data_IF_482988890337
#
_entry.id   IF_482988890337
#
_cell.length_a   1.000
_cell.length_b   1.000
_cell.length_c   1.000
_cell.angle_alpha   90.00
_cell.angle_beta   90.00
_cell.angle_gamma   90.00
#
_symmetry.space_group_name_H-M   'P 1'
#
loop_
_entity.id
_entity.type
_entity.pdbx_description
1 polymer ?
#
# COMPACT_ATOMS: atom_id res chain seq x y z
N UNK A 1 4.94 -22.46 5.24
CA UNK A 1 4.00 -21.08 5.43
C UNK A 1 3.34 -21.41 6.72
N UNK A 2 3.85 -22.44 7.90
CA UNK A 2 3.34 -22.10 9.27
C UNK A 2 3.36 -21.00 10.03
N UNK A 3 4.81 -20.15 9.70
CA UNK A 3 4.96 -18.87 9.83
C UNK A 3 4.47 -18.06 9.90
N UNK A 4 3.86 -17.79 8.93
CA UNK A 4 3.34 -16.89 8.70
C UNK A 4 1.45 -16.55 9.54
N UNK A 5 0.92 -18.40 9.31
CA UNK A 5 0.12 -18.21 9.98
C UNK A 5 -0.16 -17.53 11.46
N UNK A 6 1.22 -17.71 12.18
CA UNK A 6 2.05 -18.29 13.29
C UNK A 6 1.67 -16.56 14.17
N UNK A 7 2.07 -15.40 12.79
CA UNK A 7 2.25 -14.51 12.57
C UNK A 7 0.52 -13.77 12.78
N UNK A 8 -0.24 -14.34 11.77
CA UNK A 8 -1.49 -13.96 11.49
C UNK A 8 -2.60 -14.70 12.44
N UNK A 9 -2.07 -15.37 13.53
CA UNK A 9 -3.19 -15.71 14.68
C UNK A 9 -2.36 -14.73 15.75
N UNK A 10 -1.12 -14.55 16.06
CA UNK A 10 -1.02 -13.80 17.12
C UNK A 10 -1.36 -12.44 16.95
N UNK A 11 -1.55 -11.48 15.89
CA UNK A 11 -1.76 -10.30 15.68
C UNK A 11 -3.61 -10.17 16.20
N UNK A 12 -4.31 -11.23 15.61
CA UNK A 12 -5.71 -11.33 15.59
C UNK A 12 -5.76 -11.53 17.39
N UNK A 13 -5.04 -12.25 17.74
CA UNK A 13 -5.35 -12.74 19.19
C UNK A 13 -4.79 -11.92 20.41
N UNK A 14 -3.79 -10.88 20.12
CA UNK A 14 -3.24 -10.56 20.26
C UNK A 14 -2.63 -9.00 20.70
N UNK A 15 -2.94 -9.15 19.58
CA UNK A 15 -2.47 -7.47 18.45
C UNK A 15 -3.03 -6.57 19.22
N UNK A 16 -2.61 -4.91 19.30
CA UNK A 16 -3.28 -3.95 20.01
C UNK A 16 -3.69 -3.23 19.26
N UNK A 17 -4.84 -3.10 19.59
CA UNK A 17 -6.08 -2.32 18.47
C UNK A 17 -5.41 -0.91 18.42
N UNK A 18 -4.95 -0.41 17.23
CA UNK A 18 -4.24 1.33 16.26
C UNK A 18 -5.25 1.45 15.66
N UNK A 19 -5.67 2.82 15.80
CA UNK A 19 -5.88 3.73 14.78
C UNK A 19 -4.60 3.70 13.64
N UNK A 20 -5.24 3.87 11.95
CA UNK A 20 -4.83 4.33 10.64
C UNK A 20 -5.33 4.87 10.49
N UNK A 21 -4.71 5.33 8.85
CA UNK A 21 -4.63 6.56 8.28
C UNK A 21 -5.38 6.33 7.69
N UNK A 22 -6.42 5.10 7.43
CA UNK A 22 -7.25 4.99 6.32
C UNK A 22 -9.01 4.99 7.69
N UNK A 23 -8.56 5.24 8.68
CA UNK A 23 -9.70 5.93 9.66
C UNK A 23 -10.33 4.09 9.62
N UNK A 24 -9.89 2.79 9.23
CA UNK A 24 -10.45 1.24 9.17
C UNK A 24 -9.95 1.01 10.62
N UNK A 25 -8.76 1.22 11.43
CA UNK A 25 -8.70 1.08 12.19
C UNK A 25 -7.54 -0.92 12.28
N UNK A 26 -6.85 -1.06 13.34
CA UNK A 26 -6.39 -2.13 12.97
C UNK A 26 -5.95 -2.79 14.33
N UNK A 27 -5.41 -4.44 14.45
CA UNK A 27 -4.38 -4.98 15.55
C UNK A 27 -3.07 -4.66 14.80
N UNK A 28 -2.05 -4.35 15.42
CA UNK A 28 -0.90 -4.57 15.07
C UNK A 28 -0.03 -5.03 16.06
N UNK A 29 1.09 -5.30 15.78
CA UNK A 29 2.53 -5.99 16.99
C UNK A 29 3.53 -4.90 16.43
N UNK A 30 4.77 -4.46 16.93
CA UNK A 30 5.74 -3.89 16.04
C UNK A 30 7.01 -5.10 16.69
N UNK A 31 7.49 -5.30 16.17
CA UNK A 31 8.64 -5.98 15.27
C UNK A 31 8.04 -7.25 15.26
N UNK A 32 8.72 -7.91 14.34
CA UNK A 32 8.38 -9.43 14.18
C UNK A 32 8.80 -10.04 13.14
N UNK A 33 9.76 -11.57 13.28
CA UNK A 33 10.92 -11.77 12.45
C UNK A 33 10.24 -13.41 11.59
N UNK A 34 10.09 -13.96 10.13
CA UNK A 34 9.98 -15.05 9.96
C UNK A 34 11.48 -15.28 8.69
N UNK A 35 11.55 -16.98 9.20
CA UNK A 35 12.20 -16.94 8.52
C UNK A 35 11.97 -18.36 7.40
N UNK A 36 11.98 -18.51 6.07
CA UNK A 36 12.43 -18.78 5.06
C UNK A 36 13.08 -20.23 4.51
N UNK A 37 13.42 -21.32 4.76
CA UNK A 37 14.76 -22.01 3.93
C UNK A 37 14.22 -22.48 2.64
N UNK A 38 14.56 -21.49 1.59
CA UNK A 38 14.04 -21.90 0.25
C UNK A 38 15.04 -23.20 -0.34
N UNK A 39 15.58 -24.10 0.06
CA UNK A 39 16.03 -25.05 -0.27
C UNK A 39 14.65 -26.24 -0.04
N UNK A 40 13.83 -25.63 0.83
CA UNK A 40 12.59 -26.97 1.38
C UNK A 40 11.01 -26.78 0.60
N UNK A 41 11.36 -25.09 -0.56
CA UNK A 41 10.23 -24.94 -1.69
C UNK A 41 9.76 -23.83 -1.15
N UNK A 42 9.37 -23.01 -2.49
CA UNK A 42 9.13 -21.87 -2.67
C UNK A 42 7.66 -21.31 -1.40
N UNK A 43 8.02 -20.16 -1.25
CA UNK A 43 6.95 -19.61 0.32
C UNK A 43 5.68 -18.72 -0.27
N UNK A 44 5.08 -19.65 -0.71
CA UNK A 44 3.87 -19.53 -1.34
C UNK A 44 2.99 -19.37 -0.30
N UNK A 45 1.97 -18.77 -0.13
CA UNK A 45 0.80 -18.89 0.79
C UNK A 45 -0.08 -20.08 0.32
N UNK A 46 -0.49 -21.09 0.75
CA UNK A 46 -1.56 -22.28 0.32
C UNK A 46 -2.97 -22.25 0.82
N UNK A 47 -2.96 -21.60 2.03
CA UNK A 47 -4.36 -21.28 2.75
C UNK A 47 -4.81 -20.14 2.21
N UNK A 48 -4.91 -19.71 0.94
CA UNK A 48 -5.36 -19.38 0.26
C UNK A 48 -4.96 -18.62 -1.06
N UNK A 49 -5.98 -19.07 -2.51
CA UNK A 49 -4.99 -18.38 -3.54
C UNK A 49 -4.51 -16.60 -3.81
N UNK A 50 -3.25 -16.98 -4.04
CA UNK A 50 -2.40 -15.67 -4.56
C UNK A 50 -2.53 -15.50 -6.34
N UNK A 51 -2.53 -14.43 -6.83
CA UNK A 51 -2.37 -13.86 -8.22
C UNK A 51 -1.00 -13.63 -8.52
N UNK A 52 -0.38 -14.99 -8.61
CA UNK A 52 0.90 -14.99 -9.61
C UNK A 52 1.65 -14.03 -10.29
N UNK A 53 0.57 -13.83 -11.32
CA UNK A 53 0.41 -12.85 -12.00
C UNK A 53 1.24 -11.50 -11.89
N UNK A 54 0.89 -10.79 -10.80
CA UNK A 54 0.72 -9.56 -10.53
C UNK A 54 2.17 -9.67 -9.52
N UNK A 55 2.58 -10.75 -8.62
CA UNK A 55 3.78 -10.85 -8.31
C UNK A 55 4.88 -10.56 -9.03
N UNK A 56 5.15 -11.78 -10.28
CA UNK A 56 6.02 -11.08 -11.24
C UNK A 56 6.16 -10.07 -11.38
N UNK A 57 4.68 -9.66 -12.06
CA UNK A 57 5.43 -8.70 -13.39
C UNK A 57 5.76 -7.49 -12.27
N UNK A 58 5.40 -7.51 -11.04
CA UNK A 58 5.85 -6.29 -10.16
C UNK A 58 6.99 -6.78 -9.74
N UNK A 59 7.59 -7.25 -9.68
CA UNK A 59 9.25 -7.60 -9.51
C UNK A 59 10.28 -7.26 -10.36
N UNK A 60 9.68 -7.94 -11.74
CA UNK A 60 10.56 -7.19 -12.72
C UNK A 60 10.04 -5.79 -13.69
N UNK A 61 9.19 -5.16 -13.16
CA UNK A 61 8.45 -3.67 -13.29
C UNK A 61 9.33 -3.07 -12.29
N UNK A 62 9.67 -3.56 -10.95
CA UNK A 62 10.43 -2.30 -10.00
C UNK A 62 12.23 -2.96 -10.22
N UNK A 63 12.80 -4.26 -11.26
CA UNK A 63 13.91 -4.48 -11.79
C UNK A 63 13.95 -3.40 -12.89
N UNK A 64 12.85 -3.55 -13.72
CA UNK A 64 13.21 -2.41 -14.78
C UNK A 64 13.53 -0.71 -14.62
N UNK A 65 13.58 -0.14 -13.21
CA UNK A 65 13.50 0.68 -12.59
C UNK A 65 12.25 1.46 -13.07
N UNK A 66 11.20 1.04 -13.68
CA UNK A 66 10.03 1.68 -13.90
C UNK A 66 9.41 2.02 -12.81
N UNK A 67 8.59 3.45 -12.49
CA UNK A 67 7.56 4.27 -11.61
C UNK A 67 5.98 4.88 -12.45
N UNK A 68 6.45 4.08 -13.63
CA UNK A 68 4.48 4.01 -14.11
C UNK A 68 3.70 2.88 -14.07
N UNK A 69 2.58 3.01 -14.38
CA UNK A 69 1.78 1.39 -14.09
C UNK A 69 1.63 0.94 -15.64
N UNK A 70 1.66 1.93 -16.47
CA UNK A 70 1.76 1.64 -18.19
C UNK A 70 2.02 -0.16 -18.20
N UNK A 71 3.30 -0.40 -18.53
CA UNK A 71 3.83 -1.44 -17.88
C UNK A 71 2.93 -3.14 -17.68
N UNK A 72 2.25 -2.44 -16.09
CA UNK A 72 1.39 -3.37 -15.41
C UNK A 72 0.24 -3.39 -15.61
N UNK A 73 -0.63 -2.30 -16.19
CA UNK A 73 -1.49 -2.32 -16.87
C UNK A 73 -1.61 -3.20 -18.13
N UNK A 74 -0.47 -3.33 -19.25
CA UNK A 74 -0.73 -3.87 -20.63
C UNK A 74 -0.30 -5.35 -20.21
N UNK A 75 -0.08 -5.78 -18.85
CA UNK A 75 0.35 -7.44 -18.65
C UNK A 75 -0.60 -7.98 -17.55
N UNK A 76 -1.95 -6.96 -17.45
CA UNK A 76 -3.53 -7.24 -16.55
C UNK A 76 -3.28 -6.89 -15.24
N UNK A 77 -1.94 -6.33 -14.71
CA UNK A 77 -2.03 -6.09 -13.25
C UNK A 77 -2.41 -4.47 -12.76
N UNK A 78 -3.25 -4.41 -11.82
CA UNK A 78 -3.76 -3.27 -11.61
C UNK A 78 -3.62 -2.98 -9.89
N UNK A 79 -2.81 -3.66 -9.33
CA UNK A 79 -2.12 -3.41 -8.08
C UNK A 79 -1.60 -2.35 -7.52
N UNK A 80 -1.49 -1.61 -8.55
CA UNK A 80 -0.53 0.09 -8.15
C UNK A 80 -1.83 1.18 -8.94
N UNK A 81 -3.06 0.56 -9.42
CA UNK A 81 -3.88 1.80 -9.65
C UNK A 81 -4.66 2.46 -9.02
N UNK A 82 -4.25 2.28 -7.40
CA UNK A 82 -5.08 3.08 -6.52
C UNK A 82 -4.24 4.29 -5.85
N UNK A 83 -3.05 4.50 -6.27
CA UNK A 83 -2.01 5.21 -5.85
C UNK A 83 -1.49 6.39 -7.21
N UNK A 84 -1.32 5.80 -8.30
CA UNK A 84 -1.38 6.27 -9.44
C UNK A 84 -1.76 7.54 -9.86
N UNK A 85 -1.42 8.89 -10.39
CA UNK A 85 -2.09 10.21 -10.53
C UNK A 85 -2.76 9.99 -12.38
N UNK A 86 -3.18 10.79 -12.68
CA UNK A 86 -4.08 10.76 -13.98
C UNK A 86 -3.12 10.24 -15.20
N UNK A 87 -2.09 10.27 -15.19
CA UNK A 87 -1.02 9.32 -16.22
C UNK A 87 -0.16 8.21 -15.80
N UNK A 88 -0.86 8.04 -14.65
CA UNK A 88 -0.27 6.63 -14.36
C UNK A 88 0.99 6.75 -13.69
N UNK A 89 1.74 7.91 -13.13
CA UNK A 89 2.98 8.43 -12.60
C UNK A 89 2.80 7.87 -11.13
N UNK A 90 3.67 7.27 -10.23
CA UNK A 90 3.99 6.99 -8.68
C UNK A 90 4.77 7.81 -8.06
N UNK A 91 5.67 8.41 -8.67
CA UNK A 91 6.78 9.19 -8.68
C UNK A 91 7.61 8.57 -8.19
N UNK A 92 8.94 8.82 -7.34
CA UNK A 92 10.30 8.01 -7.47
C UNK A 92 10.09 6.63 -6.60
N UNK A 93 9.07 5.90 -6.42
CA UNK A 93 8.62 4.66 -5.72
C UNK A 93 10.38 3.81 -6.15
N UNK A 94 9.90 2.01 -5.60
CA UNK A 94 10.91 1.17 -5.87
C UNK A 94 11.85 1.08 -6.97
N UNK A 95 11.35 1.00 -8.26
CA UNK A 95 11.72 0.95 -9.00
C UNK A 95 13.18 1.71 -9.39
N UNK A 96 12.89 3.28 -9.59
CA UNK A 96 13.73 4.11 -9.81
C UNK A 96 15.23 4.20 -8.06
N UNK A 97 14.43 3.95 -6.89
CA UNK A 97 15.39 4.22 -5.63
C UNK A 97 16.05 2.73 -6.24
N UNK A 98 15.90 1.46 -6.84
CA UNK A 98 16.64 0.69 -6.92
C UNK A 98 17.61 0.89 -8.11
N UNK A 99 17.03 1.01 -9.10
CA UNK A 99 17.66 1.24 -10.30
C UNK A 99 18.63 2.67 -10.92
N UNK A 100 17.95 3.40 -10.12
CA UNK A 100 18.45 5.15 -10.55
C UNK A 100 18.48 6.45 -9.62
N UNK A 101 19.06 5.41 -7.69
CA UNK A 101 18.90 6.43 -6.75
C UNK A 101 19.69 7.60 -6.91
N UNK A 102 19.35 9.06 -6.66
CA UNK A 102 19.80 10.11 -6.55
C UNK A 102 20.39 10.46 -5.76
N UNK A 103 21.72 10.65 -6.18
CA UNK A 103 22.59 11.14 -4.95
C UNK A 103 23.45 13.07 -4.74
N UNK A 104 23.42 12.75 -3.62
CA UNK A 104 23.56 14.41 -3.51
C UNK A 104 24.35 14.81 -4.26
N UNK A 105 25.20 14.34 -5.26
CA UNK A 105 26.45 14.78 -6.11
C UNK A 105 25.92 15.18 -7.45
N UNK A 106 24.47 14.51 -7.64
CA UNK A 106 24.04 14.72 -9.06
C UNK A 106 24.09 12.88 -9.74
N UNK A 107 24.93 11.92 -9.12
CA UNK A 107 25.19 10.82 -9.54
C UNK A 107 24.02 10.21 -9.52
N UNK A 108 23.83 9.09 -10.29
CA UNK A 108 23.06 8.17 -10.50
C UNK A 108 23.17 6.87 -9.80
N UNK A 109 22.53 6.20 -9.09
CA UNK A 109 23.23 4.84 -8.21
C UNK A 109 22.30 3.68 -8.65
N UNK A 110 23.12 2.88 -9.66
CA UNK A 110 22.37 1.58 -9.45
C UNK A 110 22.76 0.41 -8.74
N UNK A 111 22.12 0.37 -7.28
CA UNK A 111 22.13 -0.20 -6.09
C UNK A 111 22.26 -1.69 -6.50
N UNK A 112 21.07 -2.27 -7.94
CA UNK A 112 20.89 -3.88 -7.88
C UNK A 112 22.11 -4.60 -8.93
N UNK A 113 22.59 -3.02 -9.91
CA UNK A 113 23.90 -3.57 -10.63
C UNK A 113 25.20 -3.80 -9.41
N UNK A 114 25.17 -2.97 -8.78
CA UNK A 114 26.48 -2.91 -7.52
C UNK A 114 25.82 -3.99 -7.07
N UNK A 115 25.26 -4.67 -6.49
CA UNK A 115 24.73 -5.45 -5.37
C UNK A 115 25.11 -6.88 -6.15
N UNK A 116 24.98 -6.82 -7.34
CA UNK A 116 25.12 -8.07 -8.18
C UNK A 116 26.70 -8.24 -8.49
N UNK A 117 27.27 -7.17 -8.61
CA UNK A 117 29.09 -6.70 -8.92
C UNK A 117 29.73 -7.69 -7.91
N UNK A 118 28.73 -7.18 -6.81
CA UNK A 118 29.77 -6.88 -5.30
C UNK A 118 29.47 -8.74 -5.03
N UNK A 119 28.36 -9.44 -4.94
CA UNK A 119 28.19 -10.72 -5.01
C UNK A 119 29.46 -11.76 -5.17
N UNK A 120 29.65 -11.52 -6.92
CA UNK A 120 30.61 -11.50 -7.58
C UNK A 120 31.95 -11.79 -7.45
N UNK A 121 32.17 -10.56 -6.54
CA UNK A 121 34.21 -9.94 -6.57
C UNK A 121 34.18 -10.50 -5.04
N UNK A 122 33.11 -10.06 -4.04
CA UNK A 122 33.26 -10.49 -2.54
C UNK A 122 31.92 -10.82 -2.05
N UNK A 123 31.92 -11.77 -2.51
CA UNK A 123 30.86 -12.52 -1.67
C UNK A 123 30.49 -12.37 0.10
N UNK A 124 31.97 -12.22 0.78
CA UNK A 124 31.60 -11.90 2.14
C UNK A 124 31.62 -10.53 3.15
N UNK A 125 31.19 -9.97 1.74
CA UNK A 125 31.01 -8.61 2.20
C UNK A 125 29.19 -8.25 3.06
N UNK A 126 29.48 -7.61 4.03
CA UNK A 126 28.85 -7.20 5.12
C UNK A 126 27.65 -5.85 4.51
N UNK A 127 28.01 -5.37 3.41
CA UNK A 127 27.37 -4.20 2.82
C UNK A 127 26.15 -4.79 1.14
N UNK A 128 26.16 -5.87 1.31
CA UNK A 128 25.47 -6.45 0.20
C UNK A 128 23.71 -6.01 0.57
N UNK A 129 23.90 -4.88 -0.05
CA UNK A 129 22.18 -3.94 0.80
C UNK A 129 21.92 -2.86 -0.55
N UNK A 130 20.48 -2.84 -0.38
CA UNK A 130 19.60 -2.21 -1.18
C UNK A 130 18.60 -1.29 -0.47
N UNK A 131 18.29 -0.26 -0.45
CA UNK A 131 17.59 0.70 0.42
C UNK A 131 16.45 1.34 -0.95
N UNK A 132 15.20 1.47 -0.27
CA UNK A 132 14.54 2.17 -1.50
C UNK A 132 13.74 3.72 -0.13
N UNK A 133 14.83 3.77 0.98
CA UNK A 133 14.14 4.70 1.58
C UNK A 133 15.22 5.67 1.46
N UNK A 134 15.14 6.65 0.41
CA UNK A 134 15.25 7.81 0.17
C UNK A 134 14.33 8.94 0.65
N UNK A 135 15.14 9.83 1.66
CA UNK A 135 14.48 10.55 2.91
C UNK A 135 14.55 12.07 1.79
N UNK A 136 15.18 12.41 0.82
CA UNK A 136 14.73 13.22 0.04
C UNK A 136 14.24 13.57 -1.00
N UNK A 137 13.04 12.17 -1.27
CA UNK A 137 12.07 11.93 -2.21
C UNK A 137 11.20 11.14 -1.61
N UNK A 138 10.77 11.12 -0.41
CA UNK A 138 9.68 10.35 0.10
C UNK A 138 8.43 11.70 -0.23
N UNK A 139 8.91 12.23 -0.03
CA UNK A 139 7.16 13.19 -0.36
C UNK A 139 6.45 13.22 -1.84
N UNK A 140 7.58 13.09 -2.45
CA UNK A 140 7.53 12.98 -3.69
C UNK A 140 6.57 11.42 -4.50
N UNK A 141 6.59 10.60 -3.30
CA UNK A 141 6.07 9.20 -3.84
C UNK A 141 4.81 9.01 -3.21
N UNK A 142 4.20 8.20 -4.06
CA UNK A 142 2.23 8.23 -4.20
C UNK A 142 2.39 6.82 -2.80
N UNK A 143 3.25 5.85 -2.38
CA UNK A 143 2.85 5.24 -1.28
C UNK A 143 4.67 5.02 -1.55
N UNK A 144 4.76 5.68 -0.04
CA UNK A 144 6.73 5.15 0.87
C UNK A 144 6.67 4.18 1.01
N UNK A 145 7.93 3.91 0.86
CA UNK A 145 8.20 2.08 0.67
C UNK A 145 7.93 1.42 2.00
N UNK A 146 6.75 0.67 2.10
CA UNK A 146 6.70 -0.57 2.90
C UNK A 146 8.03 -1.49 2.88
N UNK A 147 8.48 -2.14 2.11
CA UNK A 147 9.56 -2.73 2.07
C UNK A 147 11.17 -1.84 2.15
N UNK A 148 11.79 -1.60 2.95
CA UNK A 148 12.48 -0.40 2.96
C UNK A 148 13.74 -0.52 2.78
N UNK A 149 14.38 -1.64 2.88
CA UNK A 149 15.97 -2.04 2.80
C UNK A 149 15.89 -3.39 3.45
N UNK A 150 16.57 -4.03 1.98
CA UNK A 150 17.02 -5.58 2.27
C UNK A 150 18.52 -5.82 1.94
N UNK A 151 19.34 -6.70 2.61
CA UNK A 151 20.39 -7.02 2.61
C UNK A 151 20.75 -8.82 2.39
N UNK A 152 21.49 -9.21 1.32
CA UNK A 152 21.88 -10.34 0.92
C UNK A 152 23.14 -10.81 1.71
N UNK A 153 23.45 -11.77 1.76
CA UNK A 153 24.33 -12.37 2.69
C UNK A 153 24.94 -13.99 1.81
N UNK A 154 26.32 -14.32 1.64
CA UNK A 154 26.71 -15.65 0.90
C UNK A 154 27.03 -16.08 2.12
N UNK A 155 26.83 -17.68 2.22
CA UNK A 155 27.96 -18.32 3.27
C UNK A 155 27.45 -19.82 2.62
N UNK A 156 28.53 -20.39 2.03
CA UNK A 156 28.90 -21.58 2.13
C UNK A 156 27.94 -22.08 0.28
N UNK A 157 28.42 -21.19 -0.72
CA UNK A 157 27.81 -20.99 -1.65
C UNK A 157 26.12 -20.91 -1.89
N UNK A 158 25.73 -20.65 -0.45
CA UNK A 158 24.08 -20.34 -0.03
C UNK A 158 23.87 -18.86 -0.09
N UNK A 159 23.41 -18.35 -1.26
CA UNK A 159 22.40 -16.68 -0.66
C UNK A 159 20.91 -16.93 -0.15
N UNK A 160 21.43 -16.06 1.21
CA UNK A 160 20.30 -15.24 1.64
C UNK A 160 19.85 -14.24 1.30
N UNK A 161 18.55 -13.72 1.91
CA UNK A 161 18.40 -12.39 1.65
C UNK A 161 17.18 -11.95 2.92
N UNK A 162 17.77 -11.05 3.86
CA UNK A 162 16.83 -10.35 4.64
C UNK A 162 16.54 -9.17 4.46
N UNK A 163 14.81 -8.99 4.58
CA UNK A 163 13.96 -8.02 4.61
C UNK A 163 13.97 -7.11 5.50
N UNK A 164 13.84 -5.69 5.40
CA UNK A 164 13.36 -5.03 6.71
C UNK A 164 11.87 -4.07 5.63
N UNK A 165 10.92 -4.41 6.71
CA UNK A 165 9.41 -3.98 6.17
C UNK A 165 8.91 -3.34 7.20
N UNK A 166 8.92 -1.50 6.96
CA UNK A 166 8.71 -0.83 7.82
C UNK A 166 7.28 -1.20 8.51
N UNK A 167 5.90 -1.88 7.40
CA UNK A 167 4.42 -1.57 7.57
C UNK A 167 4.12 -2.66 6.81
N UNK A 168 3.09 -3.70 7.68
CA UNK A 168 2.65 -4.45 6.33
C UNK A 168 1.45 -4.65 7.46
N UNK A 169 0.68 -4.82 6.07
CA UNK A 169 -0.79 -5.52 6.28
C UNK A 169 -0.53 -6.93 5.73
N UNK A 170 -0.99 -7.73 6.82
CA UNK A 170 -0.21 -8.97 7.12
C UNK A 170 -1.95 -10.30 6.33
N UNK A 171 -2.82 -9.51 6.02
CA UNK A 171 -4.12 -10.16 5.05
C UNK A 171 -3.39 -10.25 3.34
N UNK A 172 -3.57 -9.35 2.85
CA UNK A 172 -3.17 -8.52 1.79
C UNK A 172 -1.87 -8.68 1.32
N UNK A 173 -1.11 -7.58 1.67
CA UNK A 173 0.33 -7.30 0.98
C UNK A 173 1.39 -8.72 1.50
N UNK A 174 1.13 -9.12 2.69
CA UNK A 174 2.69 -9.95 3.01
C UNK A 174 3.00 -11.22 2.33
N UNK A 175 1.23 -11.58 2.07
CA UNK A 175 1.66 -12.90 1.20
C UNK A 175 2.33 -12.75 0.02
N UNK A 176 2.38 -11.48 -0.53
CA UNK A 176 2.78 -11.18 -1.87
C UNK A 176 4.21 -10.45 -1.63
N UNK A 177 4.53 -9.90 -0.78
CA UNK A 177 6.02 -9.18 -0.27
C UNK A 177 6.87 -10.46 -0.16
N UNK A 178 6.43 -11.65 0.60
CA UNK A 178 7.34 -13.26 0.94
C UNK A 178 7.80 -13.41 -0.39
N UNK A 179 6.21 -13.69 -1.39
CA UNK A 179 6.82 -14.55 -3.06
C UNK A 179 7.47 -13.54 -3.49
N UNK A 180 7.65 -12.39 -3.87
CA UNK A 180 8.10 -11.31 -4.54
C UNK A 180 9.80 -11.83 -3.95
N UNK A 181 10.22 -11.26 -2.60
CA UNK A 181 11.81 -11.00 -2.44
C UNK A 181 12.38 -13.04 -2.27
N UNK A 182 11.62 -13.84 -2.40
CA UNK A 182 11.70 -15.19 -2.22
C UNK A 182 12.11 -15.13 -3.92
N UNK A 183 11.20 -15.15 -5.10
CA UNK A 183 11.23 -14.53 -6.02
C UNK A 183 12.79 -14.01 -6.63
N UNK A 184 12.87 -12.87 -6.16
CA UNK A 184 14.13 -12.04 -6.14
C UNK A 184 15.57 -12.95 -5.36
N UNK A 185 15.10 -13.72 -4.32
CA UNK A 185 16.69 -14.37 -4.05
C UNK A 185 16.88 -15.75 -4.83
N UNK A 186 16.18 -16.19 -5.25
CA UNK A 186 16.22 -17.17 -6.79
C UNK A 186 16.54 -16.44 -7.55
N UNK A 187 16.21 -15.53 -8.31
CA UNK A 187 16.73 -14.63 -9.56
C UNK A 187 18.13 -14.36 -9.65
N UNK A 188 18.59 -13.63 -7.72
CA UNK A 188 19.87 -13.23 -7.94
C UNK A 188 20.86 -14.32 -8.04
N UNK A 189 20.55 -15.41 -6.68
CA UNK A 189 21.03 -17.08 -6.88
C UNK A 189 21.73 -17.26 -7.83
N UNK A 190 20.28 -17.20 -9.01
CA UNK A 190 21.16 -17.84 -10.15
C UNK A 190 21.75 -17.01 -11.08
N UNK A 191 22.22 -16.11 -11.21
CA UNK A 191 22.35 -15.33 -11.84
C UNK A 191 23.77 -14.69 -11.38
N UNK A 192 24.20 -15.65 -10.30
CA UNK A 192 25.50 -15.44 -9.33
C UNK A 192 25.92 -16.71 -9.43
N UNK A 193 25.86 -17.76 -9.87
CA UNK A 193 25.96 -19.00 -9.56
C UNK A 193 25.96 -19.50 -7.95
N UNK A 194 25.23 -19.33 -7.65
CA UNK A 194 24.79 -19.41 -6.02
C UNK A 194 23.36 -20.77 -5.49
N UNK A 195 23.21 -21.33 -5.19
CA UNK A 195 22.47 -22.05 -4.27
C UNK A 195 21.33 -21.23 -3.33
N UNK A 196 20.23 -21.27 -3.51
CA UNK A 196 19.59 -20.65 -2.45
C UNK A 196 19.73 -21.22 -0.88
N UNK A 197 19.51 -19.97 0.05
CA UNK A 197 19.69 -20.11 1.30
C UNK A 197 18.35 -19.61 1.83
N UNK A 198 18.36 -18.63 2.97
CA UNK A 198 16.92 -18.42 3.82
C UNK A 198 16.67 -17.30 3.12
N UNK A 199 15.02 -16.77 3.03
CA UNK A 199 14.73 -15.70 3.22
C UNK A 199 14.24 -15.17 4.44
N UNK A 200 14.37 -13.91 5.21
CA UNK A 200 14.19 -13.82 5.99
C UNK A 200 13.82 -12.30 6.25
N UNK A 201 12.00 -12.14 7.09
CA UNK A 201 11.62 -10.74 6.69
C UNK A 201 11.18 -10.18 7.92
N UNK A 202 11.62 -9.23 8.33
CA UNK A 202 11.85 -8.41 9.60
C UNK A 202 10.33 -7.30 9.08
N UNK A 203 9.51 -7.38 10.19
CA UNK A 203 8.66 -6.32 10.28
C UNK A 203 8.77 -5.74 11.48
N UNK A 204 8.56 -4.21 11.02
CA UNK A 204 8.20 -3.09 11.20
C UNK A 204 7.03 -3.41 12.44
N UNK A 205 6.01 -2.35 11.97
CA UNK A 205 4.02 -2.37 12.21
C UNK A 205 3.86 -3.11 11.41
N UNK A 206 3.40 -4.75 11.95
CA UNK A 206 3.12 -5.73 11.14
C UNK A 206 1.53 -5.49 11.81
N UNK A 207 0.41 -5.45 10.90
CA UNK A 207 -1.28 -5.01 11.22
C UNK A 207 -1.94 -6.03 10.36
N UNK A 208 -3.19 -6.55 10.90
CA UNK A 208 -3.92 -6.86 10.45
C UNK A 208 -5.60 -5.77 10.67
N UNK A 209 -6.20 -5.24 9.79
CA UNK A 209 -7.18 -4.74 9.46
C UNK A 209 -8.69 -5.31 10.47
N UNK A 210 -9.60 -4.40 10.92
CA UNK A 210 -10.37 -4.58 11.65
C UNK A 210 -11.19 -5.28 10.80
N UNK A 211 -11.55 -5.05 9.40
CA UNK A 211 -12.24 -5.41 8.17
C UNK A 211 -12.04 -6.87 7.29
N UNK A 212 -10.62 -7.31 8.30
CA UNK A 212 -9.96 -8.53 7.92
C UNK A 212 -10.37 -9.55 8.55
N UNK A 213 -10.49 -9.41 10.02
CA UNK A 213 -10.80 -10.75 11.05
C UNK A 213 -11.07 -11.78 10.85
N UNK A 214 -12.57 -11.75 9.86
CA UNK A 214 -13.24 -13.06 9.61
C UNK A 214 -12.65 -13.74 8.62
N UNK A 215 -11.72 -13.19 7.75
CA UNK A 215 -11.43 -13.61 6.53
C UNK A 215 -9.96 -14.41 7.29
N UNK A 216 -8.97 -13.62 7.96
CA UNK A 216 -7.62 -14.15 8.63
C UNK A 216 -8.52 -15.45 9.98
N UNK A 217 -9.76 -15.06 10.26
CA UNK A 217 -10.45 -16.75 10.89
C UNK A 217 -10.19 -17.67 10.43
N UNK A 218 -11.11 -17.73 8.90
CA UNK A 218 -11.55 -18.41 7.45
C UNK A 218 -9.95 -19.49 7.63
N UNK A 219 -9.27 -18.39 7.08
CA UNK A 219 -7.93 -18.50 6.59
C UNK A 219 -7.05 -19.67 7.65
N UNK A 220 -7.27 -19.16 9.02
CA UNK A 220 -6.63 -19.75 10.02
C UNK A 220 -7.24 -21.70 10.62
N UNK A 221 -8.26 -21.64 9.87
CA UNK A 221 -9.06 -22.95 9.86
C UNK A 221 -8.73 -23.59 8.83
N UNK A 222 -7.79 -23.62 7.97
CA UNK A 222 -7.20 -24.27 6.94
C UNK A 222 -5.66 -24.92 6.85
N UNK A 223 -6.06 -25.87 6.45
CA UNK A 223 -4.81 -26.73 6.41
C UNK A 223 -3.69 -26.39 5.51
N UNK A 224 -2.67 -26.05 5.85
CA UNK A 224 -1.47 -25.46 4.35
C UNK A 224 -1.11 -26.80 4.01
N UNK A 225 -1.24 -26.56 2.33
CA UNK A 225 -0.78 -27.19 1.67
C UNK A 225 0.51 -27.45 1.89
N UNK A 226 1.34 -28.59 0.90
CA UNK A 226 2.78 -28.85 0.64
C UNK A 226 3.19 -27.50 -0.11
N UNK A 227 4.40 -26.69 0.04
CA UNK A 227 5.24 -25.82 -0.69
C UNK A 227 5.44 -25.89 -2.28
N UNK A 228 5.01 -25.28 -3.21
CA UNK A 228 5.44 -25.44 -4.42
C UNK A 228 7.07 -25.30 -4.84
N UNK A 229 7.34 -25.89 -6.23
CA UNK A 229 8.58 -25.39 -6.28
C UNK A 229 8.83 -24.28 -7.54
N UNK A 230 9.70 -23.67 -7.17
CA UNK A 230 10.07 -22.37 -8.44
C UNK A 230 11.10 -23.32 -9.12
N UNK A 231 10.86 -22.71 -11.01
CA UNK A 231 11.96 -22.89 -11.19
C UNK A 231 11.81 -21.94 -12.78
N UNK A 232 13.38 -21.42 -12.29
CA UNK A 232 13.59 -20.34 -13.98
C UNK A 232 13.86 -21.10 -14.83
N UNK A 233 13.87 -20.17 -15.98
CA UNK A 233 14.57 -20.33 -17.34
C UNK A 233 16.19 -20.19 -17.04
N UNK A 234 17.02 -21.61 -17.38
CA UNK A 234 18.63 -21.69 -17.17
C UNK A 234 19.37 -21.04 -17.81
N UNK A 235 18.76 -20.66 -19.03
CA UNK A 235 18.93 -19.90 -20.09
C UNK A 235 19.26 -18.30 -19.60
N UNK A 236 18.70 -17.66 -18.74
CA UNK A 236 18.40 -16.27 -18.20
C UNK A 236 19.79 -16.06 -17.73
N UNK A 237 21.09 -15.32 -17.96
CA UNK A 237 22.09 -14.58 -17.06
C UNK A 237 22.34 -13.51 -16.62
N UNK A 238 21.81 -12.78 -17.12
CA UNK A 238 21.39 -11.59 -16.27
C UNK A 238 19.96 -11.30 -15.59
N UNK A 239 20.05 -10.36 -14.55
CA UNK A 239 18.57 -10.29 -13.53
C UNK A 239 17.89 -9.36 -14.50
N UNK A 240 18.13 -8.95 -15.39
CA UNK A 240 17.07 -8.10 -16.00
C UNK A 240 16.20 -8.12 -17.48
N UNK A 241 17.01 -9.27 -17.33
CA UNK A 241 16.20 -10.16 -18.84
C UNK A 241 15.40 -11.47 -18.62
N UNK A 242 15.40 -11.49 -17.29
CA UNK A 242 13.56 -12.14 -17.01
C UNK A 242 12.57 -11.73 -17.30
N UNK A 243 11.72 -12.56 -18.10
CA UNK A 243 10.60 -12.27 -18.14
C UNK A 243 9.36 -12.98 -17.39
N UNK A 244 8.44 -12.66 -17.83
CA UNK A 244 7.21 -13.10 -16.69
C UNK A 244 6.84 -15.27 -17.17
N UNK A 245 7.29 -15.41 -18.59
CA UNK A 245 7.17 -16.80 -19.39
C UNK A 245 8.41 -17.38 -18.16
N UNK A 246 9.82 -16.96 -17.91
CA UNK A 246 10.86 -17.25 -17.43
C UNK A 246 10.75 -17.62 -15.98
N UNK A 247 9.50 -17.63 -15.59
CA UNK A 247 9.00 -18.21 -13.91
C UNK A 247 7.90 -19.04 -13.54
N UNK A 248 8.57 -20.50 -13.84
CA UNK A 248 7.57 -21.19 -13.27
C UNK A 248 7.36 -21.65 -11.91
N UNK A 249 6.14 -21.77 -11.61
CA UNK A 249 5.60 -22.48 -9.90
C UNK A 249 5.18 -24.04 -10.27
N UNK A 250 5.63 -24.91 -9.87
CA UNK A 250 5.25 -26.05 -10.24
C UNK A 250 4.62 -26.48 -8.81
N UNK A 251 3.69 -27.76 -9.09
CA UNK A 251 3.16 -28.27 -7.90
C UNK A 251 1.62 -27.14 -7.15
N UNK A 252 1.30 -25.87 -7.64
CA UNK A 252 1.30 -24.82 -6.47
C UNK A 252 -0.72 -24.90 -6.65
N UNK A 253 -0.77 -26.11 -5.47
CA UNK A 253 -1.85 -26.19 -5.41
C UNK A 253 -2.53 -25.37 -4.03
N UNK A 254 -3.42 -24.66 -3.75
CA UNK A 254 -4.03 -24.23 -2.73
C UNK A 254 -5.66 -23.83 -2.62
N UNK A 255 -6.07 -23.51 -1.70
CA UNK A 255 -7.33 -23.20 -1.30
C UNK A 255 -7.90 -22.18 -1.96
N UNK A 256 -9.11 -22.13 -2.08
CA UNK A 256 -9.62 -21.15 -2.78
C UNK A 256 -9.43 -19.58 -2.22
N UNK A 257 -9.20 -18.57 -3.44
CA UNK A 257 -9.45 -17.33 -2.86
C UNK A 257 -10.00 -16.97 -1.60
N UNK A 258 -9.65 -16.15 -0.69
CA UNK A 258 -10.91 -15.13 0.34
C UNK A 258 -10.05 -13.82 -0.02
N UNK A 259 -11.81 -13.54 -0.16
CA UNK A 259 -11.89 -11.67 -0.71
C UNK A 259 -11.83 -11.21 0.25
N UNK A 260 -10.83 -10.12 0.72
CA UNK A 260 -10.88 -9.00 1.82
C UNK A 260 -10.76 -7.92 1.19
N UNK A 261 -12.23 -6.65 1.00
CA UNK A 261 -12.09 -5.74 0.59
C UNK A 261 -10.90 -4.93 1.34
N UNK A 262 -10.53 -4.10 0.49
CA UNK A 262 -10.26 -2.66 0.53
C UNK A 262 -11.45 -1.54 0.94
N UNK A 263 -11.17 -0.98 1.83
CA UNK A 263 -11.95 0.33 2.60
C UNK A 263 -12.61 0.96 1.36
N UNK A 264 -13.72 0.37 1.79
CA UNK A 264 -15.21 0.95 0.76
C UNK A 264 -15.27 2.27 0.78
N UNK A 265 -15.12 3.20 1.68
CA UNK A 265 -15.49 4.37 2.03
C UNK A 265 -14.32 5.24 1.17
N UNK A 266 -13.24 5.01 1.25
CA UNK A 266 -12.17 5.38 0.25
C UNK A 266 -12.22 4.98 -1.16
N UNK A 267 -12.75 3.73 -1.45
CA UNK A 267 -13.31 3.46 -2.90
C UNK A 267 -14.27 4.95 -3.30
N UNK A 268 -15.26 5.13 -2.70
CA UNK A 268 -16.45 6.28 -3.05
C UNK A 268 -15.70 7.73 -2.53
N UNK A 269 -14.98 8.05 -2.01
CA UNK A 269 -14.54 8.93 -1.57
C UNK A 269 -13.10 9.25 -2.79
N UNK A 270 -12.61 8.68 -3.01
CA UNK A 270 -12.04 8.83 -4.38
C UNK A 270 -12.52 9.42 -5.62
N UNK A 271 -13.77 8.02 -6.27
CA UNK A 271 -14.52 8.60 -7.39
C UNK A 271 -15.23 9.51 -7.31
N UNK A 272 -15.67 10.50 -6.04
CA UNK A 272 -16.38 11.73 -5.76
C UNK A 272 -15.64 12.87 -5.75
N UNK A 273 -14.38 12.50 -5.86
CA UNK A 273 -13.04 13.99 -5.19
C UNK A 273 -12.06 13.67 -6.87
N UNK A 274 -11.94 12.53 -7.69
CA UNK A 274 -10.87 12.38 -8.46
C UNK A 274 -10.97 13.99 -9.47
N UNK A 275 -10.19 14.31 -9.88
CA UNK A 275 -9.91 15.48 -10.66
C UNK A 275 -10.67 16.61 -10.20
N UNK A 276 -11.01 16.97 -8.72
CA UNK A 276 -11.44 17.77 -8.66
C UNK A 276 -10.74 19.12 -7.53
N UNK A 277 -10.81 20.21 -7.63
CA UNK A 277 -10.85 20.63 -6.00
C UNK A 277 -11.53 20.03 -4.95
N UNK A 278 -10.87 20.58 -4.05
CA UNK A 278 -10.71 19.34 -2.84
C UNK A 278 -10.30 20.66 -1.70
N UNK A 279 -10.99 21.19 -0.75
CA UNK A 279 -10.50 22.24 0.50
C UNK A 279 -10.69 21.27 2.00
N UNK A 280 -9.68 21.44 2.51
CA UNK A 280 -9.42 20.80 3.60
C UNK A 280 -9.16 21.98 5.00
N UNK A 281 -9.33 21.38 6.14
CA UNK A 281 -8.56 22.65 7.34
C UNK A 281 -7.11 21.63 7.46
N UNK A 282 -6.24 22.94 7.98
CA UNK A 282 -4.65 22.26 8.47
C UNK A 282 -4.45 21.24 9.33
N UNK A 283 -5.40 20.43 10.30
CA UNK A 283 -4.99 19.85 10.86
C UNK A 283 -5.52 18.29 10.41
N UNK A 284 -6.62 18.95 9.33
CA UNK A 284 -6.90 17.64 8.81
C UNK A 284 -6.02 17.13 7.37
N UNK A 285 -5.48 17.79 6.86
CA UNK A 285 -4.07 17.93 6.03
C UNK A 285 -3.27 16.94 6.64
N UNK A 286 -2.70 17.61 8.20
CA UNK A 286 -1.40 17.63 8.59
C UNK A 286 -1.95 15.94 9.12
N UNK A 287 -2.94 15.48 9.30
CA UNK A 287 -3.59 13.85 9.77
C UNK A 287 -3.84 13.26 8.36
N UNK A 288 -3.80 13.76 7.20
CA UNK A 288 -3.98 12.95 5.90
C UNK A 288 -2.67 12.53 4.88
N UNK A 289 -1.99 13.87 5.85
CA UNK A 289 -0.42 13.71 5.73
C UNK A 289 0.50 13.68 4.48
N UNK A 290 -0.45 14.38 3.97
CA UNK A 290 -0.05 14.29 1.80
C UNK A 290 -0.77 15.55 1.42
N UNK A 291 -0.28 15.67 0.19
CA UNK A 291 -0.92 16.04 -1.40
C UNK A 291 -2.00 15.06 -1.76
N UNK A 292 -3.26 14.74 -1.85
CA UNK A 292 -3.91 14.06 -2.56
C UNK A 292 -3.95 13.50 -4.12
N UNK A 293 -3.07 12.78 -4.66
CA UNK A 293 -2.51 12.81 -5.90
C UNK A 293 -4.18 13.09 -6.61
N UNK A 294 -4.08 13.59 -7.97
CA UNK A 294 -4.99 13.93 -8.96
C UNK A 294 -6.02 14.92 -8.94
N UNK A 295 -5.81 15.54 -7.72
CA UNK A 295 -6.62 16.88 -7.33
C UNK A 295 -5.72 18.17 -7.07
N UNK A 296 -6.71 19.15 -7.17
CA UNK A 296 -6.77 20.40 -6.77
C UNK A 296 -6.47 20.52 -5.20
N UNK A 297 -5.49 20.58 -4.39
CA UNK A 297 -5.78 20.23 -3.21
C UNK A 297 -5.84 22.11 -2.54
N UNK A 298 -6.40 22.66 -1.99
CA UNK A 298 -6.47 23.54 -1.09
C UNK A 298 -7.02 23.30 0.34
N UNK A 299 -6.14 23.87 1.34
CA UNK A 299 -5.72 24.35 2.42
C UNK A 299 -6.63 25.34 3.07
N UNK A 300 -7.67 25.67 4.01
CA UNK A 300 -8.19 26.65 4.56
C UNK A 300 -7.34 26.88 5.81
N UNK A 301 -6.29 28.03 6.01
CA UNK A 301 -5.54 28.56 7.19
C UNK A 301 -5.34 29.61 7.13
N UNK A 302 -4.56 30.68 8.62
CA UNK A 302 -4.40 31.76 8.43
C UNK A 302 -2.62 31.46 8.12
N UNK A 303 -1.98 30.56 8.00
CA UNK A 303 -0.85 30.33 7.93
C UNK A 303 -0.20 30.66 6.42
N UNK A 304 1.00 31.45 6.49
CA UNK A 304 1.65 32.06 5.20
C UNK A 304 1.77 30.56 4.30
N UNK A 305 1.98 29.23 4.69
CA UNK A 305 2.31 28.09 3.61
C UNK A 305 1.50 26.42 4.26
N UNK A 306 1.12 26.18 3.26
CA UNK A 306 0.42 24.96 3.66
C UNK A 306 1.41 23.76 4.25
N UNK A 307 0.59 22.65 4.77
CA UNK A 307 2.09 21.46 5.40
C UNK A 307 2.70 20.74 4.54
N UNK A 308 1.85 20.57 2.84
CA UNK A 308 2.40 19.74 2.48
C UNK A 308 3.36 20.81 1.05
N UNK A 309 3.62 19.80 0.23
CA UNK A 309 3.98 20.36 -1.02
C UNK A 309 3.07 20.53 -1.78
N UNK A 310 2.98 21.21 -2.97
CA UNK A 310 1.42 20.96 -4.15
C UNK A 310 0.36 21.60 -3.56
N UNK A 311 0.23 21.53 -1.99
CA UNK A 311 -0.77 22.45 -1.58
C UNK A 311 -1.09 23.93 -1.85
N UNK A 312 -2.51 24.24 -1.51
CA UNK A 312 -2.28 25.95 -2.04
C UNK A 312 -3.19 26.06 -0.86
N UNK A 313 -2.80 27.45 -0.16
CA UNK A 313 -3.29 28.32 0.97
C UNK A 313 -4.50 28.64 0.04
N UNK A 314 -5.31 28.83 0.46
CA UNK A 314 -6.82 29.92 0.65
C UNK A 314 -7.16 30.35 1.98
N UNK A 315 -7.46 31.57 2.04
CA UNK A 315 -8.08 32.24 3.67
C UNK A 315 -9.60 32.01 3.64
N UNK A 316 -10.07 32.13 2.64
CA UNK A 316 -11.48 31.76 2.54
C UNK A 316 -12.24 30.83 2.06
N UNK A 317 -13.59 30.76 1.95
CA UNK A 317 -14.49 29.73 1.04
C UNK A 317 -14.44 30.36 0.06
N UNK A 318 -14.51 31.81 -0.45
CA UNK A 318 -14.49 32.57 -1.75
C UNK A 318 -13.41 32.52 -2.40
N UNK A 319 -12.18 32.70 -1.92
CA UNK A 319 -10.82 32.22 -2.30
C UNK A 319 -10.88 30.65 -2.98
N UNK A 320 -11.29 29.71 -2.34
CA UNK A 320 -11.87 28.72 -2.54
C UNK A 320 -12.31 28.09 -3.95
N UNK A 321 -13.39 28.76 -3.87
CA UNK A 321 -14.73 28.54 -5.18
C UNK A 321 -13.45 29.14 -6.22
N UNK A 322 -13.26 30.50 -6.29
CA UNK A 322 -12.04 31.35 -7.23
C UNK A 322 -11.42 29.98 -7.88
N UNK A 323 -10.48 29.60 -6.61
CA UNK A 323 -9.38 28.46 -7.34
C UNK A 323 -9.75 27.37 -7.81
N UNK A 324 -11.01 27.14 -7.34
CA UNK A 324 -11.91 25.46 -8.28
C UNK A 324 -12.39 25.97 -9.71
N UNK A 325 -12.17 27.42 -9.95
CA UNK A 325 -13.33 28.03 -11.15
C UNK A 325 -14.44 27.11 -11.44
N UNK A 326 -14.31 26.38 -12.81
CA UNK A 326 -15.60 26.20 -13.01
C UNK A 326 -15.67 24.45 -12.27
N UNK A 327 -14.71 23.73 -11.86
CA UNK A 327 -14.72 22.50 -11.11
C UNK A 327 -15.48 22.60 -9.86
N UNK A 328 -16.11 21.20 -9.59
CA UNK A 328 -16.98 21.04 -8.13
C UNK A 328 -15.81 21.40 -6.92
N UNK A 329 -15.99 22.00 -5.86
CA UNK A 329 -15.49 22.31 -4.97
C UNK A 329 -15.77 21.28 -3.74
N UNK A 330 -15.02 20.29 -3.78
CA UNK A 330 -15.02 19.29 -2.59
C UNK A 330 -14.48 19.92 -1.23
N UNK A 331 -15.20 20.19 -0.17
CA UNK A 331 -15.47 20.21 1.23
C UNK A 331 -14.87 18.92 1.65
N UNK A 332 -13.72 18.47 2.11
CA UNK A 332 -13.17 16.88 2.46
C UNK A 332 -12.51 17.06 4.15
N UNK A 333 -13.07 17.93 5.15
CA UNK A 333 -12.69 17.78 6.30
C UNK A 333 -12.10 18.85 6.78
N UNK A 334 -12.43 18.82 8.19
CA UNK A 334 -12.11 20.17 9.32
C UNK A 334 -13.86 20.29 9.82
N UNK A 335 -13.97 20.53 11.12
CA UNK A 335 -15.04 20.80 11.19
C UNK A 335 -15.77 22.60 11.33
N UNK A 336 -14.81 23.36 11.41
CA UNK A 336 -15.05 24.38 11.29
C UNK A 336 -15.40 24.60 9.96
N UNK A 337 -14.22 24.15 9.02
CA UNK A 337 -14.41 24.18 7.38
C UNK A 337 -16.08 23.29 6.89
N UNK A 338 -16.28 22.99 7.30
CA UNK A 338 -17.45 22.15 6.98
C UNK A 338 -18.80 22.86 7.26
N UNK A 339 -18.41 23.33 8.52
CA UNK A 339 -19.73 24.94 9.19
C UNK A 339 -19.97 25.63 8.21
N UNK A 340 -18.68 26.40 8.19
CA UNK A 340 -18.78 27.55 7.16
C UNK A 340 -19.02 27.01 5.90
N UNK A 341 -18.75 26.02 5.45
CA UNK A 341 -19.07 25.43 3.90
C UNK A 341 -21.26 25.05 3.32
N UNK A 342 -21.54 24.39 4.76
CA UNK A 342 -22.69 24.08 4.92
C UNK A 342 -23.20 24.97 4.20
N UNK A 343 -23.87 26.09 4.74
CA UNK A 343 -24.94 26.72 3.98
C UNK A 343 -25.14 27.35 2.66
N UNK A 344 -23.36 27.16 2.04
CA UNK A 344 -23.45 27.14 0.43
C UNK A 344 -23.44 25.90 -0.22
N UNK A 345 -23.17 24.72 0.01
CA UNK A 345 -23.25 23.17 -0.31
C UNK A 345 -24.30 23.45 -0.96
N UNK A 346 -24.12 22.75 -2.46
CA UNK A 346 -25.76 22.15 -2.70
C UNK A 346 -25.76 20.57 -2.84
N UNK A 347 -24.90 19.81 -2.40
CA UNK A 347 -24.77 18.60 -2.44
C UNK A 347 -24.07 18.23 -1.32
N UNK A 348 -24.33 17.23 -0.61
CA UNK A 348 -23.52 16.44 1.05
C UNK A 348 -23.59 15.00 0.09
N UNK A 349 -22.71 14.35 0.43
CA UNK A 349 -22.16 13.01 0.92
C UNK A 349 -21.58 12.52 2.45
N UNK A 350 -22.35 11.37 2.61
CA UNK A 350 -22.75 10.82 4.14
C UNK A 350 -21.97 10.29 3.87
N UNK A 351 -20.95 9.37 4.57
CA UNK A 351 -20.74 7.61 5.42
C UNK A 351 -21.24 7.97 7.02
N UNK A 352 -22.68 7.40 7.21
CA UNK A 352 -22.72 7.42 8.03
C UNK A 352 -22.42 6.39 8.59
N UNK A 353 -21.86 5.87 9.66
CA UNK A 353 -21.54 3.94 10.52
C UNK A 353 -22.41 4.10 11.66
N UNK A 354 -22.93 2.79 11.81
CA UNK A 354 -24.15 3.06 12.70
C UNK A 354 -23.32 1.99 14.00
N UNK A 355 -22.70 3.00 14.73
CA UNK A 355 -21.62 2.99 15.67
C UNK A 355 -22.23 3.94 17.34
N UNK A 356 -21.40 3.54 17.97
CA UNK A 356 -21.16 4.54 19.15
C UNK A 356 -19.75 4.67 19.69
N UNK A 357 -19.25 5.96 19.85
CA UNK A 357 -17.87 6.20 19.86
C UNK A 357 -17.59 7.04 21.61
N UNK A 358 -17.63 6.40 22.49
CA UNK A 358 -17.90 7.01 24.02
C UNK A 358 -16.87 8.08 24.50
N UNK A 359 -15.91 8.13 23.25
CA UNK A 359 -14.90 9.56 23.77
C UNK A 359 -14.44 10.56 22.57
N UNK A 360 -15.63 10.01 22.24
CA UNK A 360 -15.70 11.44 20.26
C UNK A 360 -15.05 12.54 20.89
N UNK A 361 -14.15 13.47 19.86
CA UNK A 361 -13.60 14.73 20.73
C UNK A 361 -13.95 16.07 19.61
N UNK A 362 -14.78 15.45 18.18
CA UNK A 362 -14.72 16.06 17.05
C UNK A 362 -16.26 15.57 16.74
N UNK A 363 -16.72 16.29 16.05
CA UNK A 363 -18.27 16.15 15.68
C UNK A 363 -18.58 16.58 14.14
N UNK A 364 -19.05 16.29 13.29
CA UNK A 364 -19.30 16.73 12.34
C UNK A 364 -20.90 18.23 12.08
N UNK A 365 -20.19 19.16 12.12
CA UNK A 365 -21.47 20.24 12.14
C UNK A 365 -22.82 19.96 12.23
N UNK A 366 -23.55 20.06 13.42
CA UNK A 366 -24.89 19.80 13.19
C UNK A 366 -25.18 20.63 11.77
N UNK A 367 -26.52 20.30 11.00
CA UNK A 367 -27.35 20.69 9.97
C UNK A 367 -28.94 20.65 9.95
N UNK A 368 -29.13 21.52 9.08
CA UNK A 368 -30.85 21.61 8.80
C UNK A 368 -31.46 20.33 8.07
N UNK A 369 -32.09 19.20 8.10
CA UNK A 369 -32.16 18.09 7.26
C UNK A 369 -33.31 18.74 6.78
N UNK A 370 -34.00 19.31 7.45
CA UNK A 370 -35.26 19.77 6.32
C UNK A 370 -34.84 20.70 4.57
N UNK A 371 -33.41 21.17 4.76
CA UNK A 371 -32.78 21.98 3.98
C UNK A 371 -32.73 21.29 2.38
N UNK A 372 -32.17 19.84 3.19
CA UNK A 372 -31.69 18.28 2.05
C UNK A 372 -32.57 17.58 1.94
N UNK A 373 -32.89 17.19 0.34
CA UNK A 373 -33.64 16.16 0.00
C UNK A 373 -32.49 15.11 -0.08
N UNK A 374 -32.72 13.73 0.32
CA UNK A 374 -32.02 12.53 0.18
C UNK A 374 -32.33 12.18 -1.26
N UNK A 375 -31.21 11.61 -2.13
CA UNK A 375 -31.13 11.29 -3.49
C UNK A 375 -31.02 9.83 -3.27
N UNK A 376 -30.31 9.09 -3.17
CA UNK A 376 -29.79 8.04 -2.73
C UNK A 376 -29.08 7.44 -1.28
N UNK A 377 -29.63 6.53 -1.42
CA UNK A 377 -29.35 5.81 0.14
C UNK A 377 -28.75 4.36 -0.39
N UNK A 378 -27.42 3.90 0.29
CA UNK A 378 -27.05 2.32 -0.20
C UNK A 378 -26.60 2.37 1.25
N UNK A 379 -27.49 0.98 1.64
CA UNK A 379 -27.19 0.12 3.17
C UNK A 379 -26.57 -0.71 3.07
N UNK A 380 -25.57 -0.84 3.92
CA UNK A 380 -24.53 -1.98 3.67
C UNK A 380 -24.67 -2.50 5.27
N UNK A 381 -25.14 -3.98 5.73
CA UNK A 381 -25.29 -4.50 6.40
C UNK A 381 -24.05 -4.73 7.55
N UNK A 382 -24.25 -4.11 8.77
CA UNK A 382 -22.60 -4.84 9.22
C UNK A 382 -22.51 -6.55 8.96
N UNK A 383 -21.72 -6.53 7.93
CA UNK A 383 -21.01 -7.77 7.59
C UNK A 383 -19.28 -8.27 8.18
N UNK A 384 -19.00 -9.53 7.72
CA UNK A 384 -17.67 -9.78 7.71
C UNK A 384 -16.89 -8.94 7.40
N UNK A 385 -17.00 -7.40 6.62
CA UNK A 385 -16.26 -7.19 5.98
C UNK A 385 -16.15 -5.27 6.64
N UNK A 386 -17.81 -5.27 7.76
CA UNK A 386 -17.86 -4.12 8.26
C UNK A 386 -18.28 -4.27 9.73
N UNK A 387 -17.27 -3.78 10.63
CA UNK A 387 -18.02 -4.22 11.95
C UNK A 387 -19.06 -3.55 12.62
N UNK A 388 -19.58 -2.28 11.63
CA UNK A 388 -20.80 -1.72 11.85
C UNK A 388 -21.66 -1.54 10.77
N UNK A 389 -22.69 -1.63 10.62
CA UNK A 389 -23.68 -1.13 9.36
C UNK A 389 -23.06 0.07 9.30
N UNK A 390 -23.51 0.83 7.67
CA UNK A 390 -23.44 1.64 7.52
C UNK A 390 -24.12 2.50 6.22
N UNK A 391 -24.04 3.46 5.89
CA UNK A 391 -24.91 3.99 4.95
C UNK A 391 -24.38 5.36 4.44
N UNK A 392 -24.49 4.94 2.72
CA UNK A 392 -24.00 5.73 1.92
C UNK A 392 -25.15 6.63 1.84
N UNK A 393 -25.03 7.96 1.98
CA UNK A 393 -26.17 8.63 1.79
C UNK A 393 -25.75 10.13 0.99
N UNK A 394 -26.08 10.27 -0.53
CA UNK A 394 -26.15 11.60 -1.16
C UNK A 394 -27.33 12.59 -0.97
N UNK A 395 -27.10 13.65 -0.39
CA UNK A 395 -28.27 14.68 -0.50
C UNK A 395 -27.75 15.76 -1.45
N UNK A 396 -29.08 16.31 -1.90
CA UNK A 396 -29.41 17.75 -2.78
C UNK A 396 -29.51 18.63 -1.63
N UNK A 397 -29.68 19.75 -1.70
CA UNK A 397 -30.07 21.16 -1.62
C UNK A 397 -31.40 21.41 -1.89
N UNK A 398 -32.43 21.36 -0.79
CA UNK A 398 -33.74 22.11 -1.17
C UNK A 398 -33.61 23.33 -1.63
N UNK A 399 -34.55 23.93 -2.75
CA UNK A 399 -34.41 25.55 -3.43
C UNK A 399 -35.14 25.80 -2.06
#
# INVERSE_FOLDING_TARGET
MRVYLDLLRHVLEQGTPKSDRTGTGTHSVFGWQMRFDLSQGFPLVTTKKLHLRSIIHELIWFLRGETNIAYLKENGVGIWDEWADAEGNLGPVYGKQWRSWGAADGRCIDQISWLLGEIKRNPDSRRLLVSAWNVGELEQMALQPCHTMFQFHVANRRLSCQLYQRSADIFLGLPFNIASYALLTHMVAQVCDLEVGDFVHTLGDAHLYLNHFDQAREQLQREPHALPSLRLNPDVRSLFDFRFEDVHIDGYVAHKAIKAPVADDLRRFKQLTLGKAVLMGRKTALSIGRTLPGRTNLVLTHQASAPFAQQIVVESLDAALLQAGTSELMVIGGGEVYAQALDRAQRLHLTLIDTEVPNADTWFPPFDVSRWQLLSEETHAADARHAHAFRFCDYQRTR
#
